data_IF_814532149695
#
_entry.id   IF_814532149695
#
_cell.length_a   1.000
_cell.length_b   1.000
_cell.length_c   1.000
_cell.angle_alpha   90.00
_cell.angle_beta   90.00
_cell.angle_gamma   90.00
#
_symmetry.space_group_name_H-M   'P 1'
#
loop_
_entity.id
_entity.type
_entity.pdbx_description
1 polymer ?
#
# COMPACT_ATOMS: atom_id res chain seq x y z
N UNK A 1 17.11 -34.80 50.57
CA UNK A 1 17.19 -33.18 49.89
C UNK A 1 16.90 -33.68 48.49
N UNK A 2 15.55 -33.40 48.01
CA UNK A 2 14.41 -33.79 46.92
C UNK A 2 14.39 -33.30 45.77
N UNK A 3 14.95 -33.77 44.38
CA UNK A 3 14.79 -33.72 43.29
C UNK A 3 13.75 -34.60 42.53
N UNK A 4 12.22 -33.67 42.70
CA UNK A 4 11.73 -34.36 41.48
C UNK A 4 11.89 -33.57 39.87
N UNK A 5 12.03 -34.24 39.14
CA UNK A 5 11.55 -33.70 37.80
C UNK A 5 11.64 -34.19 37.04
N UNK A 6 9.85 -34.10 36.52
CA UNK A 6 8.94 -34.80 35.86
C UNK A 6 9.21 -34.63 34.22
N UNK A 7 9.84 -35.49 33.52
CA UNK A 7 9.23 -36.15 32.54
C UNK A 7 8.79 -35.33 31.08
N UNK A 8 9.69 -35.25 30.28
CA UNK A 8 9.94 -35.00 28.98
C UNK A 8 9.16 -36.64 28.35
N UNK A 9 8.26 -36.54 27.68
CA UNK A 9 8.01 -38.16 27.13
C UNK A 9 7.34 -37.69 25.61
N UNK A 10 8.51 -37.90 24.57
CA UNK A 10 8.16 -38.02 23.61
C UNK A 10 7.46 -38.58 22.70
N UNK A 11 5.91 -38.18 22.00
CA UNK A 11 4.67 -38.84 21.37
C UNK A 11 5.33 -38.20 19.85
N UNK A 12 5.15 -39.62 19.32
CA UNK A 12 5.52 -39.70 17.79
C UNK A 12 4.20 -39.73 16.83
N UNK A 13 4.18 -39.41 15.60
CA UNK A 13 3.18 -39.31 14.70
C UNK A 13 2.58 -40.64 13.99
N UNK A 14 1.90 -41.33 14.78
CA UNK A 14 1.55 -42.48 13.78
C UNK A 14 0.57 -42.68 14.54
N UNK A 15 -1.04 -41.98 14.35
CA UNK A 15 -2.21 -42.62 14.04
C UNK A 15 -3.49 -41.15 13.75
N UNK A 16 -3.26 -40.66 13.05
CA UNK A 16 -4.60 -40.04 12.40
C UNK A 16 -5.16 -40.83 11.32
N UNK A 17 -6.32 -41.14 11.29
CA UNK A 17 -6.88 -42.06 10.37
C UNK A 17 -6.93 -41.06 9.07
N UNK A 18 -7.52 -41.42 7.49
CA UNK A 18 -7.33 -40.82 6.30
C UNK A 18 -8.41 -41.01 6.29
N UNK A 19 -9.71 -39.93 5.59
CA UNK A 19 -10.89 -40.25 4.82
C UNK A 19 -12.11 -40.78 5.96
N UNK A 20 -13.02 -39.71 5.55
CA UNK A 20 -14.43 -39.75 6.22
C UNK A 20 -15.41 -39.62 4.48
N UNK A 21 -16.26 -41.08 4.32
CA UNK A 21 -16.80 -41.79 3.24
C UNK A 21 -18.31 -40.58 2.90
N UNK A 22 -18.38 -39.72 2.10
CA UNK A 22 -19.55 -39.79 1.64
C UNK A 22 -19.06 -38.99 0.22
N UNK A 23 -18.83 -40.00 -1.16
CA UNK A 23 -18.99 -39.56 -2.39
C UNK A 23 -20.02 -39.20 -3.09
N UNK A 24 -19.75 -37.86 -3.37
CA UNK A 24 -20.66 -37.54 -4.82
C UNK A 24 -19.69 -36.99 -5.45
N UNK A 25 -18.80 -37.34 -6.51
CA UNK A 25 -18.86 -36.81 -7.55
C UNK A 25 -19.93 -36.55 -8.61
N UNK A 26 -19.89 -35.33 -9.03
CA UNK A 26 -20.65 -34.81 -10.17
C UNK A 26 -19.28 -33.85 -10.82
N UNK A 27 -18.41 -34.24 -11.50
CA UNK A 27 -17.67 -33.41 -12.24
C UNK A 27 -19.09 -33.31 -13.64
N UNK A 28 -18.59 -32.07 -13.69
CA UNK A 28 -18.86 -31.27 -15.33
C UNK A 28 -19.49 -30.13 -14.96
N UNK A 29 -18.95 -29.00 -15.88
CA UNK A 29 -18.99 -27.46 -15.69
C UNK A 29 -18.19 -26.52 -14.91
N UNK A 30 -17.07 -26.64 -14.95
CA UNK A 30 -16.53 -25.22 -14.58
C UNK A 30 -15.25 -24.79 -15.37
N UNK A 31 -14.75 -24.32 -16.29
CA UNK A 31 -13.89 -24.19 -17.37
C UNK A 31 -12.16 -23.84 -16.42
N UNK A 32 -11.27 -24.03 -16.81
CA UNK A 32 -9.94 -24.40 -16.34
C UNK A 32 -9.85 -22.70 -15.48
N UNK A 33 -10.11 -23.02 -14.26
CA UNK A 33 -9.39 -21.63 -13.56
C UNK A 33 -8.22 -21.81 -13.61
N UNK A 34 -7.37 -20.75 -14.55
CA UNK A 34 -5.59 -20.50 -14.33
C UNK A 34 -5.64 -19.65 -13.34
N UNK A 35 -5.50 -19.98 -12.02
CA UNK A 35 -4.49 -19.66 -10.81
C UNK A 35 -3.25 -18.96 -10.80
N UNK A 36 -3.07 -17.95 -11.47
CA UNK A 36 -1.70 -17.27 -11.55
C UNK A 36 -1.77 -16.40 -9.68
N UNK A 37 -1.09 -17.87 -9.53
CA UNK A 37 -0.24 -17.67 -7.97
C UNK A 37 1.23 -16.46 -8.59
N UNK A 38 1.19 -15.18 -8.29
CA UNK A 38 2.05 -14.44 -7.93
C UNK A 38 3.26 -14.57 -7.07
N UNK A 39 4.38 -15.47 -7.02
CA UNK A 39 5.08 -15.41 -6.11
C UNK A 39 5.74 -14.31 -6.49
N UNK A 40 5.97 -13.28 -4.96
CA UNK A 40 6.85 -12.11 -5.23
C UNK A 40 7.94 -12.59 -4.65
N UNK A 41 9.41 -13.06 -5.21
CA UNK A 41 9.85 -12.78 -4.12
C UNK A 41 10.35 -11.61 -3.27
N UNK A 42 10.35 -12.27 -2.25
CA UNK A 42 11.05 -11.33 -1.19
C UNK A 42 12.22 -10.46 -0.62
N UNK A 43 12.75 -10.24 -2.02
CA UNK A 43 13.97 -9.78 -2.03
C UNK A 43 14.10 -8.33 -3.18
N UNK A 44 13.01 -7.24 -2.43
CA UNK A 44 13.15 -5.99 -3.05
C UNK A 44 13.07 -5.00 -1.49
N UNK A 45 14.12 -5.65 -0.43
CA UNK A 45 14.59 -4.10 0.34
C UNK A 45 14.53 -2.77 -0.93
N UNK A 46 13.94 -1.78 0.11
CA UNK A 46 13.73 -0.45 -0.87
C UNK A 46 15.11 0.08 -1.82
N UNK A 47 14.83 -0.22 -3.13
CA UNK A 47 15.91 0.11 -4.07
C UNK A 47 15.84 1.81 -3.90
N UNK A 48 17.18 1.66 -3.10
CA UNK A 48 17.46 2.77 -2.91
C UNK A 48 17.40 4.23 -3.78
N UNK A 49 17.48 5.29 -3.95
CA UNK A 49 17.91 6.01 -4.29
C UNK A 49 19.26 6.06 -4.51
N UNK A 50 19.41 5.91 -6.13
CA UNK A 50 21.14 6.25 -6.30
C UNK A 50 21.01 7.64 -6.47
N UNK A 51 21.51 8.03 -5.54
CA UNK A 51 22.58 9.09 -5.73
C UNK A 51 24.01 9.07 -4.93
N UNK A 52 24.92 8.24 -5.94
CA UNK A 52 26.06 8.67 -5.45
C UNK A 52 26.95 8.93 -7.14
N UNK A 53 26.71 9.79 -7.76
CA UNK A 53 27.63 10.23 -9.08
C UNK A 53 28.39 11.55 -9.18
N UNK A 54 29.08 12.34 -9.37
CA UNK A 54 29.48 13.60 -9.29
C UNK A 54 29.00 14.36 -10.70
N UNK A 55 28.92 15.46 -10.31
CA UNK A 55 28.59 16.63 -10.48
C UNK A 55 27.69 16.55 -12.30
N UNK A 56 26.45 16.08 -12.28
CA UNK A 56 25.48 16.75 -13.36
C UNK A 56 24.56 17.85 -12.92
N UNK A 57 24.56 19.17 -13.54
CA UNK A 57 24.34 20.33 -13.77
C UNK A 57 22.61 20.40 -12.80
N UNK A 58 22.87 21.49 -12.00
CA UNK A 58 21.41 22.04 -11.25
C UNK A 58 20.28 22.53 -11.91
N UNK A 59 19.64 22.09 -12.88
CA UNK A 59 18.93 22.63 -14.36
C UNK A 59 18.09 21.06 -14.61
N UNK A 60 17.44 21.00 -14.15
CA UNK A 60 16.29 19.73 -13.98
C UNK A 60 15.28 20.81 -13.48
N UNK A 61 14.53 21.78 -14.14
CA UNK A 61 13.77 22.21 -14.20
C UNK A 61 12.43 21.86 -13.47
N UNK A 62 11.70 22.98 -12.35
CA UNK A 62 10.53 22.38 -11.62
C UNK A 62 9.61 22.05 -12.54
N UNK A 63 9.59 20.46 -12.84
CA UNK A 63 8.05 19.96 -13.69
C UNK A 63 7.43 20.27 -12.63
N UNK A 64 7.12 21.54 -13.00
CA UNK A 64 5.25 21.01 -12.33
C UNK A 64 4.80 20.32 -11.57
N UNK A 65 4.78 19.61 -10.64
CA UNK A 65 3.76 18.36 -10.71
C UNK A 65 2.33 18.26 -11.19
N UNK A 66 2.15 17.75 -11.61
CA UNK A 66 0.61 17.44 -12.63
C UNK A 66 -0.21 16.52 -12.17
N UNK A 67 -0.91 17.25 -11.08
CA UNK A 67 -2.34 16.37 -10.93
C UNK A 67 -2.91 15.53 -11.55
N UNK A 68 -3.05 15.64 -13.22
CA UNK A 68 -4.02 15.18 -14.23
C UNK A 68 -3.73 13.69 -14.29
N UNK A 69 -2.11 13.73 -14.22
CA UNK A 69 -1.73 11.91 -14.17
C UNK A 69 -1.80 11.51 -13.00
N UNK A 70 -2.56 12.22 -11.60
CA UNK A 70 -2.91 11.20 -10.70
C UNK A 70 -4.09 9.59 -10.75
N UNK A 71 -3.60 8.94 -10.41
CA UNK A 71 -4.84 7.94 -10.36
C UNK A 71 -6.27 7.98 -9.07
N UNK A 72 -7.23 7.93 -9.84
CA UNK A 72 -8.46 8.11 -8.96
C UNK A 72 -8.42 6.29 -8.59
N UNK A 73 -8.71 5.87 -7.64
CA UNK A 73 -9.17 4.70 -7.00
C UNK A 73 -10.00 4.65 -5.56
N UNK A 74 -10.57 3.41 -5.67
CA UNK A 74 -11.46 3.12 -4.07
C UNK A 74 -10.66 1.80 -3.32
N UNK A 75 -10.74 1.72 -2.91
CA UNK A 75 -10.61 0.48 -1.59
C UNK A 75 -11.99 0.04 -1.35
N UNK A 76 -11.84 -1.83 -0.98
CA UNK A 76 -13.15 -1.85 -0.51
C UNK A 76 -12.69 -3.41 0.32
N UNK A 77 -12.65 -3.04 1.57
CA UNK A 77 -12.88 -4.26 2.22
C UNK A 77 -13.86 -5.24 2.58
N UNK A 78 -14.46 -6.33 2.02
CA UNK A 78 -15.63 -6.35 0.97
C UNK A 78 -16.37 -6.12 0.64
N UNK A 79 -17.14 -5.01 0.95
CA UNK A 79 -18.11 -4.99 0.34
C UNK A 79 -18.62 -3.13 0.88
N UNK A 80 -17.93 -2.84 1.66
CA UNK A 80 -17.44 -1.21 2.46
C UNK A 80 -16.27 -0.67 2.06
N UNK A 81 -16.66 0.69 1.37
CA UNK A 81 -15.30 1.43 0.77
C UNK A 81 -14.65 1.76 2.01
N UNK A 82 -13.40 1.31 2.22
CA UNK A 82 -12.24 1.99 3.31
C UNK A 82 -11.40 3.14 2.69
N UNK A 83 -11.48 3.16 1.47
CA UNK A 83 -10.21 4.14 1.18
C UNK A 83 -10.81 4.65 -0.07
N UNK A 84 -10.61 6.41 -0.50
CA UNK A 84 -11.23 7.06 -2.08
C UNK A 84 -10.12 7.78 -2.12
N UNK A 85 -9.57 7.86 -3.26
CA UNK A 85 -8.77 9.38 -3.49
C UNK A 85 -9.76 9.31 -5.27
N UNK A 86 -10.52 10.49 -5.11
CA UNK A 86 -11.07 11.26 -6.10
C UNK A 86 -10.95 12.44 -6.69
N UNK A 87 -9.96 12.83 -7.86
CA UNK A 87 -9.82 14.44 -7.61
C UNK A 87 -10.84 15.34 -8.17
N UNK A 88 -11.73 15.12 -8.23
CA UNK A 88 -13.19 15.97 -8.85
C UNK A 88 -13.97 16.00 -7.10
N UNK A 89 -14.13 14.99 -6.16
CA UNK A 89 -14.87 15.24 -5.32
C UNK A 89 -13.85 15.78 -4.04
N UNK A 90 -12.65 15.69 -4.00
CA UNK A 90 -11.90 16.25 -2.56
C UNK A 90 -11.05 16.74 -3.42
N UNK A 91 -11.17 18.21 -2.52
CA UNK A 91 -10.02 19.66 -2.38
C UNK A 91 -8.74 18.91 -2.51
N UNK A 92 -8.10 17.98 -3.84
CA UNK A 92 -6.45 17.30 -3.70
C UNK A 92 -5.69 18.40 -4.30
N UNK A 93 -5.99 19.76 -4.42
CA UNK A 93 -5.08 20.95 -4.65
C UNK A 93 -3.75 20.59 -3.64
N UNK A 94 -2.87 20.58 -4.46
CA UNK A 94 -1.13 20.33 -3.84
C UNK A 94 -1.38 22.45 -3.60
N UNK A 95 -0.26 21.81 -2.20
CA UNK A 95 0.38 23.36 -1.35
C UNK A 95 1.99 23.50 -1.50
N UNK A 96 2.33 24.67 -1.63
CA UNK A 96 3.80 24.63 -0.62
C UNK A 96 3.35 24.62 0.46
N UNK A 97 5.04 24.23 0.94
CA UNK A 97 4.96 23.96 2.53
C UNK A 97 4.76 24.73 3.38
N UNK A 98 5.06 25.93 2.24
CA UNK A 98 5.09 27.22 3.86
C UNK A 98 3.08 27.48 3.47
N UNK A 99 2.56 27.30 2.83
CA UNK A 99 0.58 26.96 2.71
C UNK A 99 0.26 26.28 3.65
N UNK A 100 1.11 25.00 3.40
CA UNK A 100 0.77 23.51 4.40
C UNK A 100 0.74 23.89 5.84
N UNK A 101 2.14 24.65 6.49
CA UNK A 101 2.15 25.52 7.62
C UNK A 101 0.77 25.95 8.33
N UNK A 102 0.25 26.77 7.26
CA UNK A 102 -0.77 27.54 7.68
C UNK A 102 -1.95 27.14 7.60
N UNK A 103 -2.06 25.69 7.34
CA UNK A 103 -3.23 25.02 7.22
C UNK A 103 -3.15 23.45 7.90
N UNK A 104 -1.76 23.45 7.98
CA UNK A 104 -2.33 22.05 9.62
C UNK A 104 -2.29 22.41 10.79
N UNK A 105 -3.01 21.39 11.45
CA UNK A 105 -3.24 20.89 12.94
C UNK A 105 -2.76 19.73 13.21
N UNK A 106 -2.29 19.97 14.55
CA UNK A 106 -1.81 18.31 14.92
C UNK A 106 -2.36 17.22 15.31
N UNK A 107 -1.95 16.15 14.12
CA UNK A 107 -2.49 15.27 14.51
C UNK A 107 -2.93 14.98 12.85
N UNK A 108 -2.81 15.92 11.55
CA UNK A 108 -3.28 15.67 10.28
C UNK A 108 -2.06 14.44 9.41
N UNK A 109 -2.65 14.10 8.79
CA UNK A 109 -1.71 12.93 7.78
C UNK A 109 -1.75 14.42 6.38
N UNK A 110 -0.43 14.44 5.70
CA UNK A 110 0.16 15.25 5.24
C UNK A 110 0.50 13.96 4.01
N UNK A 111 0.22 14.23 2.77
CA UNK A 111 0.94 13.76 1.79
C UNK A 111 2.07 14.37 0.95
N UNK A 112 3.21 14.37 0.85
CA UNK A 112 4.18 14.90 -0.29
C UNK A 112 4.48 14.46 -1.66
N UNK A 113 3.93 14.57 -3.08
CA UNK A 113 3.90 14.10 -3.92
C UNK A 113 5.08 14.52 -4.70
N UNK A 114 5.49 13.82 -5.78
CA UNK A 114 5.96 14.50 -6.88
C UNK A 114 6.22 13.38 -8.40
N UNK A 115 6.30 13.63 -9.47
CA UNK A 115 6.50 12.76 -10.37
C UNK A 115 7.18 11.40 -10.92
N UNK A 116 6.84 10.34 -10.27
CA UNK A 116 7.63 9.15 -10.37
C UNK A 116 8.18 8.90 -9.29
N UNK A 117 7.56 9.32 -8.32
CA UNK A 117 7.62 9.01 -6.71
C UNK A 117 6.95 8.49 -6.34
N UNK A 118 7.20 7.41 -5.33
CA UNK A 118 5.97 7.14 -3.97
C UNK A 118 5.59 8.32 -3.38
N UNK A 119 4.31 8.42 -3.18
CA UNK A 119 3.79 9.49 -2.44
C UNK A 119 4.73 9.38 -1.16
N UNK A 120 4.53 10.48 -0.21
CA UNK A 120 5.56 10.31 0.94
C UNK A 120 4.82 10.83 2.14
N UNK A 121 4.12 9.95 3.23
CA UNK A 121 2.92 10.75 4.06
C UNK A 121 3.73 10.91 5.73
N UNK A 122 3.17 11.82 6.36
CA UNK A 122 3.88 12.51 7.95
C UNK A 122 2.92 12.83 8.36
N UNK A 123 2.95 12.56 9.70
CA UNK A 123 1.69 13.17 10.75
C UNK A 123 2.54 14.28 11.14
N UNK A 124 1.29 15.58 11.10
CA UNK A 124 1.95 16.54 11.80
C UNK A 124 1.67 16.76 13.42
N UNK A 125 2.74 17.41 14.23
CA UNK A 125 2.81 16.90 15.24
C UNK A 125 2.41 18.37 16.26
N UNK A 126 2.58 19.64 15.42
CA UNK A 126 2.49 20.89 15.95
C UNK A 126 4.48 21.33 15.60
N UNK A 127 3.75 22.65 15.72
CA UNK A 127 5.14 23.32 16.06
C UNK A 127 5.87 23.03 14.22
N UNK A 128 5.43 23.60 13.89
CA UNK A 128 6.21 22.99 12.14
C UNK A 128 7.09 21.82 12.12
N UNK A 129 6.60 21.13 12.94
CA UNK A 129 7.11 19.39 13.00
C UNK A 129 6.18 18.36 12.53
N UNK A 130 7.16 17.18 11.82
CA UNK A 130 6.22 16.08 11.32
C UNK A 130 7.20 15.25 11.80
N UNK A 131 6.29 13.86 12.42
CA UNK A 131 6.70 12.69 12.42
C UNK A 131 6.67 11.82 11.34
N UNK A 132 7.52 11.06 10.72
CA UNK A 132 7.54 10.01 9.47
C UNK A 132 8.10 9.10 9.95
N UNK A 133 8.03 7.50 9.02
CA UNK A 133 9.01 6.57 8.13
C UNK A 133 9.85 7.21 7.50
N UNK A 134 10.60 7.34 7.96
CA UNK A 134 11.95 7.53 6.10
C UNK A 134 13.51 6.86 6.20
N UNK A 135 13.68 6.22 5.06
CA UNK A 135 14.76 5.52 5.32
C UNK A 135 15.19 4.74 6.77
N UNK A 136 14.17 4.09 6.54
CA UNK A 136 13.98 2.37 7.53
C UNK A 136 14.31 3.43 9.55
N UNK A 137 13.46 4.59 9.40
CA UNK A 137 13.73 5.33 10.59
C UNK A 137 12.60 6.07 10.71
N UNK A 138 11.78 5.57 11.91
CA UNK A 138 11.05 6.85 12.29
C UNK A 138 11.33 7.95 12.93
N UNK A 139 11.59 9.46 12.02
CA UNK A 139 12.32 11.03 12.38
C UNK A 139 11.12 11.82 12.33
N UNK A 140 11.47 12.76 13.18
CA UNK A 140 10.91 14.24 13.88
C UNK A 140 11.56 14.98 13.38
N UNK A 141 11.26 15.59 12.14
CA UNK A 141 11.37 16.76 10.98
C UNK A 141 11.03 18.02 10.90
N UNK A 142 11.37 19.18 10.93
CA UNK A 142 10.55 20.16 10.22
C UNK A 142 9.85 19.53 8.90
N UNK A 143 8.69 20.54 8.67
CA UNK A 143 7.51 19.76 7.76
C UNK A 143 8.58 20.77 6.33
N UNK A 144 9.34 21.20 6.35
CA UNK A 144 10.16 21.58 5.19
C UNK A 144 11.48 20.98 4.85
N UNK A 145 12.45 20.26 6.02
CA UNK A 145 12.96 19.29 5.81
C UNK A 145 12.64 18.25 5.30
N UNK A 146 11.29 17.23 5.61
CA UNK A 146 10.54 16.26 5.66
C UNK A 146 10.33 16.38 3.72
N UNK A 147 9.76 17.43 3.75
CA UNK A 147 8.86 17.85 2.32
C UNK A 147 9.89 17.96 1.03
N UNK A 148 11.24 18.02 1.20
CA UNK A 148 12.43 18.21 0.53
C UNK A 148 12.25 19.22 -0.78
N UNK A 149 11.20 19.69 -0.74
CA UNK A 149 10.99 20.73 -1.78
C UNK A 149 9.33 20.67 -2.37
N UNK A 150 9.29 19.12 -2.27
CA UNK A 150 8.33 18.66 -2.81
C UNK A 150 6.78 19.57 -2.42
N UNK A 151 5.85 19.21 -3.46
CA UNK A 151 4.39 19.79 -3.21
C UNK A 151 3.51 18.46 -2.02
N UNK A 152 2.47 19.45 -1.36
CA UNK A 152 1.91 18.29 -0.60
C UNK A 152 0.63 18.69 0.03
N UNK A 153 -0.56 17.80 0.21
CA UNK A 153 -1.80 18.14 0.53
C UNK A 153 -2.36 17.41 2.07
N UNK A 154 -3.45 17.98 2.90
CA UNK A 154 -3.83 17.38 3.91
C UNK A 154 -4.49 16.21 3.68
N UNK A 155 -4.39 15.02 4.04
CA UNK A 155 -5.56 13.56 3.45
C UNK A 155 -6.33 12.99 4.46
N UNK A 156 -6.55 13.42 5.37
CA UNK A 156 -6.99 12.99 6.51
C UNK A 156 -8.58 12.69 6.21
N UNK A 157 -8.93 12.50 5.14
CA UNK A 157 -10.56 11.76 4.47
C UNK A 157 -10.12 10.48 4.20
N UNK A 158 -9.19 10.57 3.24
CA UNK A 158 -8.61 9.34 2.18
C UNK A 158 -8.87 8.10 2.39
N UNK A 159 -8.76 7.87 3.78
CA UNK A 159 -9.82 6.60 4.27
C UNK A 159 -10.60 6.96 5.34
N UNK A 160 -11.54 6.09 5.17
CA UNK A 160 -13.05 6.23 5.72
C UNK A 160 -12.98 5.69 7.17
N UNK A 161 -11.74 5.15 7.91
CA UNK A 161 -11.87 4.70 9.25
C UNK A 161 -12.21 5.51 9.85
N UNK A 162 -13.12 5.37 11.08
CA UNK A 162 -12.66 6.21 12.58
C UNK A 162 -11.35 6.54 13.20
N UNK A 163 -11.26 8.16 12.87
CA UNK A 163 -10.21 8.49 13.30
C UNK A 163 -10.01 8.57 14.89
N UNK A 164 -8.66 8.90 15.67
CA UNK A 164 -8.69 9.10 16.60
C UNK A 164 -8.54 10.23 16.90
N UNK A 165 -8.31 10.79 18.51
CA UNK A 165 -8.33 12.08 18.90
C UNK A 165 -7.09 12.56 18.23
N UNK A 166 -7.04 13.97 18.11
CA UNK A 166 -5.54 14.47 17.24
C UNK A 166 -4.42 14.29 18.16
N UNK A 167 -4.73 14.51 19.67
CA UNK A 167 -3.74 14.08 20.81
C UNK A 167 -3.52 12.84 20.87
N UNK A 168 -4.10 11.74 20.48
CA UNK A 168 -3.47 10.33 20.68
C UNK A 168 -3.05 10.21 19.03
N UNK A 169 -3.21 10.90 18.04
CA UNK A 169 -2.68 10.37 16.96
C UNK A 169 -1.41 11.30 16.79
N UNK A 170 -1.09 12.35 17.90
CA UNK A 170 0.75 12.96 17.59
C UNK A 170 1.17 12.15 18.92
N UNK A 171 0.64 11.75 20.02
CA UNK A 171 1.20 10.26 21.05
C UNK A 171 1.81 9.68 20.23
N UNK A 172 0.43 8.66 19.49
CA UNK A 172 1.29 7.52 18.68
C UNK A 172 2.23 7.90 17.58
N UNK A 173 2.70 8.83 16.93
CA UNK A 173 3.72 9.36 15.98
C UNK A 173 5.20 9.35 16.93
N UNK A 174 5.10 10.46 17.69
CA UNK A 174 5.89 11.09 18.76
C UNK A 174 6.69 9.68 19.65
N UNK A 175 5.49 8.51 20.38
CA UNK A 175 6.23 7.54 21.01
C UNK A 175 7.28 6.43 19.83
N UNK A 176 6.88 6.58 18.61
CA UNK A 176 8.00 6.07 17.95
C UNK A 176 8.90 6.12 17.61
N UNK A 177 9.48 7.78 17.42
CA UNK A 177 10.53 8.43 17.19
C UNK A 177 11.75 7.88 17.45
N UNK A 178 12.74 7.67 16.70
CA UNK A 178 14.04 6.72 16.82
C UNK A 178 14.04 5.36 16.77
N UNK A 179 12.79 4.66 16.35
CA UNK A 179 12.45 3.46 15.96
C UNK A 179 13.35 3.05 14.82
N UNK A 180 14.29 2.01 14.10
CA UNK A 180 14.71 1.76 13.42
C UNK A 180 14.79 0.19 13.13
N UNK A 181 15.27 -0.37 11.54
CA UNK A 181 15.14 -1.33 11.22
C UNK A 181 14.31 -2.86 11.61
N UNK A 182 14.86 -3.56 12.60
CA UNK A 182 13.67 -4.57 13.19
C UNK A 182 12.83 -4.39 13.62
N UNK A 183 13.17 -3.76 14.42
CA UNK A 183 12.42 -2.57 15.18
C UNK A 183 10.65 -2.38 14.72
N UNK A 184 10.77 -1.95 13.44
CA UNK A 184 9.77 -1.42 12.50
C UNK A 184 8.66 -2.59 12.07
N UNK A 185 7.52 -1.42 12.93
CA UNK A 185 6.45 -2.56 12.48
C UNK A 185 5.33 -1.64 10.83
N UNK A 186 5.77 -1.17 10.22
CA UNK A 186 5.30 -0.36 8.61
C UNK A 186 6.39 -0.52 8.01
N UNK A 187 6.07 -1.22 6.83
CA UNK A 187 6.63 -1.01 5.35
C UNK A 187 6.66 0.22 5.18
N UNK A 188 6.19 1.56 5.18
CA UNK A 188 6.42 2.50 4.29
C UNK A 188 5.52 3.57 5.11
N UNK A 189 5.77 4.78 4.80
CA UNK A 189 5.33 6.09 5.10
C UNK A 189 3.95 5.91 5.19
N UNK A 190 3.23 5.64 4.91
CA UNK A 190 1.67 5.46 4.79
C UNK A 190 0.68 4.97 5.58
N UNK A 191 1.07 3.50 5.79
CA UNK A 191 1.03 2.34 6.91
C UNK A 191 1.33 2.97 7.91
N UNK A 192 2.49 3.83 8.30
CA UNK A 192 2.95 4.63 9.53
C UNK A 192 1.93 5.88 9.78
N UNK A 193 1.44 6.46 9.00
CA UNK A 193 0.83 7.73 9.10
C UNK A 193 -0.57 7.32 9.38
N UNK A 194 -1.21 6.19 8.71
CA UNK A 194 -2.42 5.77 9.21
C UNK A 194 -2.61 5.00 9.92
N UNK A 195 -1.33 4.14 10.75
CA UNK A 195 -1.77 3.52 11.91
C UNK A 195 -1.89 4.58 13.07
N UNK A 196 -1.14 5.89 13.36
CA UNK A 196 -0.77 6.82 13.94
C UNK A 196 -2.39 7.27 14.23
N UNK A 197 -3.23 7.47 12.65
CA UNK A 197 -4.54 8.28 12.59
C UNK A 197 -5.92 7.58 13.32
N UNK A 198 -5.60 5.79 12.72
CA UNK A 198 -6.85 4.99 12.93
C UNK A 198 -6.85 3.87 13.84
N UNK A 199 -5.32 3.88 14.18
CA UNK A 199 -5.11 2.37 15.12
C UNK A 199 -5.78 1.25 14.57
N UNK A 200 -5.90 0.49 13.29
CA UNK A 200 -5.85 -0.56 12.73
C UNK A 200 -4.74 -1.03 12.82
N UNK A 201 -4.76 -2.62 12.77
CA UNK A 201 -3.73 -3.64 12.66
C UNK A 201 -3.36 -4.08 11.83
N UNK A 202 -4.23 -3.70 10.91
CA UNK A 202 -3.82 -3.88 9.37
C UNK A 202 -3.32 -3.08 8.51
N UNK A 203 -2.54 -1.99 9.25
CA UNK A 203 -1.47 -1.41 8.61
C UNK A 203 0.14 -1.94 9.16
N UNK A 204 -0.14 -2.67 10.27
CA UNK A 204 1.38 -3.32 10.26
C UNK A 204 1.76 -4.85 9.57
N UNK A 205 3.08 -4.30 9.48
CA UNK A 205 3.57 -5.98 8.87
C UNK A 205 2.86 -6.95 9.65
N UNK A 206 2.40 -8.06 9.04
CA UNK A 206 1.62 -9.18 9.96
C UNK A 206 0.43 -8.92 10.87
N UNK A 207 0.35 -7.78 10.66
CA UNK A 207 -1.18 -7.27 11.03
C UNK A 207 -2.27 -8.34 10.40
N UNK A 208 -2.58 -8.81 9.68
CA UNK A 208 -3.86 -9.67 9.15
C UNK A 208 -2.91 -10.74 9.15
N UNK A 209 -4.22 -12.07 8.98
CA UNK A 209 -3.61 -13.74 8.67
C UNK A 209 -4.33 -13.90 7.35
N UNK A 210 -3.48 -14.27 6.63
CA UNK A 210 -3.70 -14.59 5.16
C UNK A 210 -4.32 -15.84 4.93
N UNK A 211 -5.90 -16.17 5.06
CA UNK A 211 -6.61 -17.02 5.16
C UNK A 211 -7.71 -17.67 3.95
N UNK A 212 -6.69 -17.90 2.74
CA UNK A 212 -8.38 -18.32 2.10
C UNK A 212 -9.19 -17.28 0.97
N UNK A 213 -9.51 -16.47 1.20
CA UNK A 213 -10.01 -15.41 0.59
C UNK A 213 -9.16 -14.12 0.75
N UNK A 214 -9.79 -13.34 -0.90
CA UNK A 214 -9.54 -12.25 -1.08
C UNK A 214 -10.64 -11.11 -0.57
N UNK A 215 -10.35 -10.72 0.45
CA UNK A 215 -11.36 -9.59 1.24
C UNK A 215 -11.03 -8.18 0.34
N UNK A 216 -9.68 -8.14 0.02
CA UNK A 216 -9.75 -6.67 -0.62
C UNK A 216 -9.78 -6.44 -1.75
N UNK A 217 -10.42 -5.42 -2.82
CA UNK A 217 -10.53 -4.81 -3.77
C UNK A 217 -9.95 -3.28 -4.25
N UNK A 218 -8.68 -3.20 -5.04
CA UNK A 218 -9.34 -1.53 -5.42
C UNK A 218 -9.52 -1.24 -7.00
N UNK A 219 -10.35 -0.91 -6.85
CA UNK A 219 -10.63 -0.15 -8.15
C UNK A 219 -10.08 0.94 -8.45
N UNK A 220 -9.28 0.56 -9.57
CA UNK A 220 -8.91 1.74 -10.29
C UNK A 220 -9.34 2.50 -11.62
N UNK A 221 -9.91 3.83 -11.04
CA UNK A 221 -10.48 4.55 -12.30
C UNK A 221 -10.13 5.61 -13.55
N UNK A 222 -10.18 4.91 -14.85
CA UNK A 222 -9.50 5.56 -15.72
C UNK A 222 -10.94 6.65 -16.37
N UNK A 223 -11.52 6.44 -16.60
CA UNK A 223 -13.09 7.47 -16.86
C UNK A 223 -14.52 7.05 -15.96
N UNK A 224 -15.49 7.43 -16.68
CA UNK A 224 -16.65 7.01 -15.70
C UNK A 224 -17.32 5.78 -16.54
N UNK A 225 -16.78 5.40 -17.36
CA UNK A 225 -16.99 3.48 -18.14
C UNK A 225 -15.94 2.90 -18.07
N UNK A 226 -14.53 3.35 -17.55
CA UNK A 226 -13.37 2.45 -17.68
C UNK A 226 -12.88 2.24 -16.29
N UNK A 227 -13.05 1.44 -15.80
CA UNK A 227 -12.69 1.07 -14.45
C UNK A 227 -11.89 -0.33 -14.29
N UNK A 228 -10.82 -1.07 -13.78
CA UNK A 228 -10.27 -1.95 -13.54
C UNK A 228 -10.32 -2.65 -12.03
N UNK A 229 -10.49 -3.63 -11.81
CA UNK A 229 -10.44 -4.21 -10.06
C UNK A 229 -9.33 -5.35 -10.16
N UNK A 230 -8.50 -5.03 -9.40
CA UNK A 230 -7.91 -6.70 -8.75
C UNK A 230 -7.98 -6.86 -7.36
N UNK A 231 -8.06 -8.06 -6.77
CA UNK A 231 -8.20 -8.71 -5.71
C UNK A 231 -6.83 -8.78 -4.78
N UNK A 232 -7.35 -8.63 -3.26
CA UNK A 232 -6.27 -9.12 -2.64
C UNK A 232 -6.56 -9.92 -1.68
N UNK A 233 -5.63 -10.45 -1.04
CA UNK A 233 -5.59 -11.79 0.33
C UNK A 233 -5.46 -10.56 1.44
N UNK A 234 -4.66 -9.57 1.33
CA UNK A 234 -3.51 -8.28 2.72
C UNK A 234 -4.13 -7.08 2.30
N UNK A 235 -4.20 -6.42 2.70
CA UNK A 235 -4.04 -4.97 2.56
C UNK A 235 -2.38 -4.68 3.22
N UNK A 236 -2.09 -5.11 3.09
CA UNK A 236 -0.55 -4.36 2.89
C UNK A 236 0.11 -4.91 0.88
N UNK A 237 -0.64 -6.06 0.99
CA UNK A 237 -0.03 -5.90 -0.65
C UNK A 237 -1.16 -4.96 -1.78
N UNK A 238 -2.40 -4.97 -1.16
CA UNK A 238 -3.15 -4.00 -1.77
C UNK A 238 -2.44 -2.59 -1.39
N UNK A 239 -1.95 -2.09 -0.27
CA UNK A 239 -0.90 -0.79 -0.50
C UNK A 239 -0.26 -0.85 -1.23
N UNK A 240 0.73 -1.46 -1.50
CA UNK A 240 2.06 -1.56 -2.55
C UNK A 240 1.51 -1.54 -3.71
N UNK A 241 0.26 -2.23 -4.94
CA UNK A 241 0.29 -1.98 -5.68
C UNK A 241 -0.31 -0.73 -5.93
N UNK A 242 -1.25 -0.27 -4.69
CA UNK A 242 -1.27 1.35 -4.62
C UNK A 242 -0.41 2.12 -5.11
N UNK A 243 0.58 2.10 -4.33
CA UNK A 243 1.73 3.24 -4.49
C UNK A 243 2.39 2.95 -5.77
N UNK A 244 2.40 1.54 -6.01
CA UNK A 244 2.71 2.11 -7.47
C UNK A 244 1.95 2.03 -8.32
N UNK A 245 1.33 2.24 -8.52
CA UNK A 245 0.29 3.20 -9.32
C UNK A 245 0.62 4.71 -9.17
N UNK A 246 0.68 5.10 -7.81
CA UNK A 246 0.56 6.55 -7.59
C UNK A 246 2.12 6.93 -8.26
N UNK A 247 3.03 6.02 -8.06
CA UNK A 247 4.54 6.24 -8.42
C UNK A 247 3.93 6.04 -10.33
N UNK A 248 3.86 5.53 -10.67
CA UNK A 248 3.98 5.22 -11.96
C UNK A 248 3.05 6.18 -12.90
N UNK A 249 1.84 6.45 -12.13
CA UNK A 249 1.02 7.42 -12.56
C UNK A 249 0.31 6.95 -13.67
N UNK A 250 -1.11 7.34 -13.75
CA UNK A 250 -2.50 6.87 -14.74
C UNK A 250 -2.36 6.53 -15.91
N UNK A 251 -1.47 7.20 -16.59
CA UNK A 251 -1.26 6.70 -17.83
C UNK A 251 -0.34 5.66 -18.04
N UNK A 252 0.85 5.58 -17.34
CA UNK A 252 1.47 4.05 -17.65
C UNK A 252 0.78 3.21 -16.84
N UNK A 253 -0.35 2.82 -15.84
CA UNK A 253 -0.94 2.21 -15.63
C UNK A 253 -1.99 1.83 -16.78
N UNK A 254 -2.48 2.86 -17.21
CA UNK A 254 -3.39 2.61 -18.82
C UNK A 254 -3.13 1.82 -19.58
N UNK A 255 -1.60 1.95 -20.07
CA UNK A 255 -1.11 1.63 -21.04
C UNK A 255 -0.53 0.01 -20.51
N UNK A 256 -0.02 -0.34 -19.34
CA UNK A 256 0.06 -1.68 -18.91
C UNK A 256 -1.39 -2.45 -19.01
N UNK A 257 -2.10 -2.08 -18.82
CA UNK A 257 -3.39 -2.57 -18.68
C UNK A 257 -3.95 -2.88 -20.47
N UNK A 258 -3.42 -1.94 -21.07
CA UNK A 258 -3.86 -2.05 -22.23
C UNK A 258 -2.96 -3.60 -23.32
N UNK A 259 -1.87 -3.26 -22.70
CA UNK A 259 -0.72 -4.52 -23.43
C UNK A 259 -1.35 -5.79 -23.11
N UNK A 260 -1.75 -6.04 -21.62
CA UNK A 260 -2.04 -6.88 -20.84
C UNK A 260 -3.52 -7.81 -21.72
N UNK A 261 -4.51 -6.75 -22.17
CA UNK A 261 -5.54 -7.26 -22.74
C UNK A 261 -5.44 -7.43 -24.28
N UNK A 262 -4.39 -6.76 -25.21
CA UNK A 262 -3.85 -7.23 -26.32
C UNK A 262 -3.12 -8.26 -26.32
N UNK A 263 -2.37 -8.64 -25.20
CA UNK A 263 -1.56 -9.87 -24.99
C UNK A 263 -2.36 -11.10 -24.98
N UNK A 264 -3.39 -10.84 -23.74
CA UNK A 264 -4.38 -12.20 -24.30
C UNK A 264 -5.46 -12.43 -25.41
N UNK A 265 -5.75 -11.45 -25.70
CA UNK A 265 -6.03 -11.61 -27.13
C UNK A 265 -5.63 -12.43 -28.87
N UNK A 266 -4.18 -11.99 -28.54
CA UNK A 266 -3.28 -12.80 -29.37
C UNK A 266 -3.10 -14.04 -28.71
N UNK A 267 -2.84 -14.67 -27.56
CA UNK A 267 -3.05 -15.76 -27.28
C UNK A 267 -3.88 -16.47 -27.41
N UNK A 268 -4.87 -16.23 -27.43
CA UNK A 268 -6.27 -16.98 -27.74
C UNK A 268 -6.43 -17.15 -29.63
N UNK A 269 -5.78 -16.08 -29.90
CA UNK A 269 -5.91 -16.17 -31.78
C UNK A 269 -4.96 -17.69 -31.81
N UNK A 270 -3.89 -17.16 -31.63
CA UNK A 270 -2.96 -18.30 -31.55
C UNK A 270 -3.39 -19.87 -30.95
N UNK A 271 -3.83 -20.24 -29.93
CA UNK A 271 -4.20 -21.38 -29.67
C UNK A 271 -5.60 -22.21 -30.28
N UNK A 272 -6.48 -20.77 -30.96
CA UNK A 272 -7.00 -21.15 -32.28
C UNK A 272 -6.83 -21.69 -33.75
N UNK A 273 -5.51 -21.20 -33.81
CA UNK A 273 -4.77 -21.36 -35.03
C UNK A 273 -4.39 -23.25 -34.87
N UNK A 274 -3.78 -23.57 -33.60
CA UNK A 274 -3.19 -24.86 -33.33
C UNK A 274 -4.05 -26.06 -33.19
N UNK A 275 -4.89 -25.61 -32.98
CA UNK A 275 -6.27 -26.48 -32.92
C UNK A 275 -7.14 -27.00 -33.54
N UNK A 276 -6.90 -26.38 -35.11
CA UNK A 276 -7.62 -26.36 -36.29
C UNK A 276 -6.66 -27.16 -37.28
N UNK A 277 -5.51 -27.64 -36.92
CA UNK A 277 -4.40 -28.67 -37.84
C UNK A 277 -4.13 -30.21 -37.00
#
# INVERSE_FOLDING_TARGET
MGNQVEKLTHLTYDNVPTADPNGFDTEDELGPRIGVSYIFSADDDEQEERVDGPDKDQNEEEKQYDNCNELECVVYYRDESVYEKNLKLSDMSTYSTENLLNKCTPGDLVEFVATGQYPHWVVYVGDFQVVHLHRAEIKNNFLTDASQGKRGRIVNGLYKFRALPPEVVVQNAVQQVGTRDRELYWRNSECFAAWCRFGKREFKIGGEIRIGKQPYRLKMLFSEKKSHVLEFQSFDDLIMEKRRNDQIGRDAVTQELANHLNATDAEIKDDFHQSVN
#
